data_IF_747642926503
#
_entry.id   IF_747642926503
#
_cell.length_a   1.000
_cell.length_b   1.000
_cell.length_c   1.000
_cell.angle_alpha   90.00
_cell.angle_beta   90.00
_cell.angle_gamma   90.00
#
_symmetry.space_group_name_H-M   'P 1'
#
loop_
_entity.id
_entity.type
_entity.pdbx_description
1 polymer ?
#
# COMPACT_ATOMS: atom_id res chain seq x y z
N UNK A 1 -9.68 -75.33 46.09
CA UNK A 1 -11.04 -74.85 46.27
C UNK A 1 -10.75 -73.38 46.02
N UNK A 2 -10.18 -72.74 46.56
CA UNK A 2 -9.75 -71.29 46.93
C UNK A 2 -9.12 -70.35 45.63
N UNK A 3 -8.61 -71.14 44.50
CA UNK A 3 -7.80 -70.16 43.40
C UNK A 3 -8.95 -69.97 42.27
N UNK A 4 -9.80 -70.29 42.45
CA UNK A 4 -10.88 -70.24 41.61
C UNK A 4 -11.96 -68.68 41.56
N UNK A 5 -11.77 -68.48 43.17
CA UNK A 5 -12.65 -67.59 43.49
C UNK A 5 -11.96 -66.06 43.42
N UNK A 6 -10.50 -66.46 43.85
CA UNK A 6 -9.65 -64.92 43.11
C UNK A 6 -9.56 -64.91 42.16
N UNK A 7 -9.67 -65.67 40.72
CA UNK A 7 -9.76 -65.82 39.28
C UNK A 7 -11.13 -65.01 39.12
N UNK A 8 -12.23 -64.61 39.72
CA UNK A 8 -13.11 -64.73 39.33
C UNK A 8 -13.18 -63.07 39.99
N UNK A 9 -12.57 -62.97 40.64
CA UNK A 9 -12.51 -61.08 41.31
C UNK A 9 -11.66 -60.63 40.24
N UNK A 10 -10.79 -61.00 39.66
CA UNK A 10 -10.18 -60.43 38.68
C UNK A 10 -10.66 -60.03 37.43
N UNK A 11 -12.06 -60.75 36.79
CA UNK A 11 -12.18 -60.88 35.52
C UNK A 11 -13.66 -60.48 35.76
N UNK A 12 -14.21 -59.58 36.91
CA UNK A 12 -15.24 -58.92 36.88
C UNK A 12 -14.51 -57.43 36.67
N UNK A 13 -15.02 -56.66 35.51
CA UNK A 13 -14.56 -55.28 35.35
C UNK A 13 -15.60 -54.71 36.15
N UNK A 14 -15.17 -54.07 37.17
CA UNK A 14 -15.74 -53.30 38.36
C UNK A 14 -16.71 -52.53 37.75
N UNK A 15 -18.48 -52.84 37.73
CA UNK A 15 -19.03 -51.77 37.05
C UNK A 15 -19.25 -50.42 37.61
N UNK A 16 -18.61 -50.60 38.77
CA UNK A 16 -18.82 -49.67 39.93
C UNK A 16 -17.80 -48.00 38.92
N UNK A 17 -17.07 -48.82 37.77
CA UNK A 17 -16.31 -47.18 36.86
C UNK A 17 -17.40 -47.31 36.02
N UNK A 18 -18.44 -47.92 35.30
CA UNK A 18 -19.44 -47.45 34.58
C UNK A 18 -20.35 -46.12 34.95
N UNK A 19 -20.54 -46.05 36.11
CA UNK A 19 -21.52 -44.98 36.67
C UNK A 19 -20.41 -43.89 37.47
N UNK A 20 -19.24 -43.83 37.48
CA UNK A 20 -18.42 -43.01 37.54
C UNK A 20 -18.67 -41.55 36.83
N UNK A 21 -19.47 -40.94 36.91
CA UNK A 21 -19.29 -39.73 36.45
C UNK A 21 -18.14 -39.10 36.25
N UNK A 22 -17.83 -38.94 34.98
CA UNK A 22 -16.32 -38.49 34.86
C UNK A 22 -15.69 -37.40 34.88
N UNK A 23 -15.32 -37.78 36.75
CA UNK A 23 -14.85 -36.37 37.10
C UNK A 23 -13.60 -35.76 36.57
N UNK A 24 -13.25 -34.85 36.17
CA UNK A 24 -11.77 -34.79 35.27
C UNK A 24 -10.32 -34.25 36.58
N UNK A 25 -11.77 -34.38 37.91
CA UNK A 25 -10.37 -33.91 39.02
C UNK A 25 -9.93 -35.19 39.66
N UNK A 26 -9.82 -36.26 39.34
CA UNK A 26 -9.58 -37.46 40.03
C UNK A 26 -8.58 -37.73 39.33
N UNK A 27 -7.47 -36.93 38.32
CA UNK A 27 -6.65 -37.50 37.82
C UNK A 27 -5.42 -37.06 38.46
N UNK A 28 -4.25 -38.09 38.72
CA UNK A 28 -3.17 -37.60 39.28
C UNK A 28 -2.62 -35.92 38.08
N UNK A 29 -2.22 -35.17 38.85
CA UNK A 29 -1.49 -33.91 38.32
C UNK A 29 -0.91 -33.87 37.10
N UNK A 30 0.65 -35.16 37.10
CA UNK A 30 1.22 -35.53 36.12
C UNK A 30 0.26 -35.97 34.92
N UNK A 31 -0.45 -37.08 34.90
CA UNK A 31 -1.17 -36.96 33.96
C UNK A 31 -1.89 -36.24 33.10
N UNK A 32 -2.44 -35.23 33.71
CA UNK A 32 -3.59 -34.10 33.51
C UNK A 32 -2.19 -33.21 32.36
N UNK A 33 -1.45 -33.03 33.21
CA UNK A 33 0.18 -32.84 32.38
C UNK A 33 0.75 -33.10 31.33
N UNK A 34 0.69 -34.63 31.24
CA UNK A 34 1.03 -35.00 29.98
C UNK A 34 -0.19 -35.16 29.05
N UNK A 35 -1.95 -35.45 29.11
CA UNK A 35 -2.76 -35.28 28.34
C UNK A 35 -3.04 -33.60 27.62
N UNK A 36 -3.07 -32.49 28.70
CA UNK A 36 -2.48 -31.34 28.58
C UNK A 36 -1.32 -30.79 27.55
N UNK A 37 -0.18 -31.82 27.71
CA UNK A 37 1.15 -31.38 26.67
C UNK A 37 0.68 -32.32 25.54
N UNK A 38 0.00 -33.22 25.73
CA UNK A 38 0.02 -33.91 23.99
C UNK A 38 -1.55 -33.62 23.31
N UNK A 39 -2.62 -32.62 23.82
CA UNK A 39 -3.43 -32.17 23.38
C UNK A 39 -3.33 -30.86 22.78
N UNK A 40 -2.21 -30.09 23.19
CA UNK A 40 -1.57 -28.77 22.77
C UNK A 40 -0.94 -29.74 21.42
N UNK A 41 -2.22 -29.55 20.28
CA UNK A 41 -1.07 -30.24 19.12
C UNK A 41 -0.62 -28.68 18.42
N UNK A 42 0.77 -29.13 17.88
CA UNK A 42 1.67 -27.64 17.48
C UNK A 42 1.39 -27.19 16.79
N UNK A 43 1.02 -25.60 17.13
CA UNK A 43 0.74 -24.54 16.22
C UNK A 43 1.04 -24.38 14.89
N UNK A 44 2.15 -25.11 14.53
CA UNK A 44 2.85 -24.25 13.34
C UNK A 44 2.57 -24.59 12.06
N UNK A 45 1.89 -26.00 11.67
CA UNK A 45 0.75 -25.94 10.68
C UNK A 45 -0.55 -24.64 10.57
N UNK A 46 -1.10 -24.36 11.60
CA UNK A 46 -2.51 -23.83 11.43
C UNK A 46 -1.56 -22.17 11.38
N UNK A 47 -0.30 -22.16 11.81
CA UNK A 47 0.33 -20.40 12.00
C UNK A 47 0.89 -20.39 10.25
N UNK A 48 1.22 -21.44 10.20
CA UNK A 48 1.82 -21.68 8.44
C UNK A 48 0.79 -21.37 7.76
N UNK A 49 -0.05 -21.91 7.76
CA UNK A 49 -1.63 -21.64 6.90
C UNK A 49 -2.06 -20.35 6.84
N UNK A 50 -2.18 -19.44 8.20
CA UNK A 50 -2.25 -18.31 8.74
C UNK A 50 -1.84 -17.34 7.57
N UNK A 51 -0.56 -17.71 8.09
CA UNK A 51 0.65 -16.94 7.38
C UNK A 51 0.12 -16.77 5.55
N UNK A 52 0.17 -17.81 4.98
CA UNK A 52 0.13 -18.45 3.73
C UNK A 52 -0.93 -17.41 2.72
N UNK A 53 -2.33 -17.75 3.65
CA UNK A 53 -3.70 -16.83 3.47
C UNK A 53 -2.89 -15.14 3.31
N UNK A 54 -2.71 -15.03 4.69
CA UNK A 54 -2.04 -13.82 5.05
C UNK A 54 -1.20 -13.17 3.66
N UNK A 55 -0.17 -13.88 3.08
CA UNK A 55 0.48 -13.95 1.90
C UNK A 55 -0.12 -13.28 0.27
N UNK A 56 -1.35 -14.34 0.56
CA UNK A 56 -2.09 -14.37 -1.16
C UNK A 56 -3.01 -13.16 -0.89
N UNK A 57 -3.56 -12.29 0.28
CA UNK A 57 -3.95 -11.28 0.07
C UNK A 57 -3.39 -10.18 0.29
N UNK A 58 -1.99 -10.54 0.65
CA UNK A 58 -1.81 -8.65 0.34
C UNK A 58 -1.05 -9.10 -1.02
N UNK A 59 -0.53 -10.01 -1.30
CA UNK A 59 -0.44 -10.56 -2.99
C UNK A 59 -1.05 -10.25 -3.88
N UNK A 60 -2.33 -10.51 -3.61
CA UNK A 60 -3.95 -9.76 -4.15
C UNK A 60 -3.98 -8.68 -4.24
N UNK A 61 -3.76 -8.06 -2.84
CA UNK A 61 -4.11 -6.22 -3.22
C UNK A 61 -2.66 -5.45 -3.58
N UNK A 62 -1.63 -5.85 -3.51
CA UNK A 62 -0.35 -5.77 -4.52
C UNK A 62 -0.53 -5.74 -6.06
N UNK A 63 -1.22 -7.02 -6.14
CA UNK A 63 -1.58 -6.90 -8.08
C UNK A 63 -2.21 -6.04 -8.29
N UNK A 64 -4.06 -6.41 -7.16
CA UNK A 64 -4.70 -5.17 -7.69
C UNK A 64 -4.50 -3.80 -7.70
N UNK A 65 -3.28 -2.79 -6.96
CA UNK A 65 -2.72 -1.96 -6.56
C UNK A 65 -2.18 -1.69 -7.96
N UNK A 66 -1.15 -2.51 -8.43
CA UNK A 66 0.07 -2.54 -9.55
C UNK A 66 -1.07 -2.30 -10.84
N UNK A 67 -2.05 -3.40 -11.07
CA UNK A 67 -3.26 -2.91 -12.24
C UNK A 67 -3.81 -1.87 -12.11
N UNK A 68 -4.20 -1.80 -11.05
CA UNK A 68 -5.55 -0.80 -11.02
C UNK A 68 -4.23 1.17 -11.69
N UNK A 69 -3.36 0.99 -11.18
CA UNK A 69 -1.74 1.93 -11.52
C UNK A 69 -2.05 1.84 -12.81
N UNK A 70 -1.98 1.03 -13.39
CA UNK A 70 -0.95 0.78 -14.83
C UNK A 70 -2.04 1.20 -15.92
N UNK A 71 -3.28 0.61 -15.81
CA UNK A 71 -4.97 0.95 -16.53
C UNK A 71 -4.77 2.67 -16.19
N UNK A 72 -5.06 3.48 -14.76
CA UNK A 72 -5.01 4.08 -14.47
C UNK A 72 -4.18 5.52 -16.22
N UNK A 73 -2.99 4.84 -15.95
CA UNK A 73 -2.21 5.87 -17.01
C UNK A 73 -2.86 5.95 -18.47
N UNK A 74 -2.82 4.61 -18.87
CA UNK A 74 -3.36 4.42 -20.54
C UNK A 74 -5.03 5.33 -20.95
N UNK A 75 -5.70 5.64 -19.86
CA UNK A 75 -7.00 6.21 -19.54
C UNK A 75 -6.76 7.69 -19.57
N UNK A 76 -5.92 7.93 -18.27
CA UNK A 76 -5.30 9.40 -17.91
C UNK A 76 -4.39 9.61 -19.63
N UNK A 77 -3.78 8.93 -20.32
CA UNK A 77 -3.80 9.51 -21.63
C UNK A 77 -4.34 9.92 -22.67
N UNK A 78 -5.03 8.72 -22.96
CA UNK A 78 -7.07 9.51 -23.11
C UNK A 78 -7.16 10.67 -23.14
N UNK A 79 -7.38 10.79 -22.04
CA UNK A 79 -8.25 11.87 -21.19
C UNK A 79 -7.46 12.84 -21.68
N UNK A 80 -5.97 13.19 -21.52
CA UNK A 80 -5.10 13.67 -22.13
C UNK A 80 -5.50 14.57 -23.30
N UNK A 81 -5.13 13.03 -24.41
CA UNK A 81 -5.86 13.90 -25.41
C UNK A 81 -6.54 14.57 -25.82
N UNK A 82 -7.81 14.23 -25.26
CA UNK A 82 -9.07 14.94 -25.46
C UNK A 82 -9.34 16.31 -24.76
N UNK A 83 -7.99 16.63 -24.28
CA UNK A 83 -7.91 18.16 -23.66
C UNK A 83 -8.02 18.23 -22.34
N UNK A 84 -8.30 17.54 -21.61
CA UNK A 84 -8.69 18.06 -20.11
C UNK A 84 -7.40 18.24 -19.40
N UNK A 85 -7.01 19.13 -19.00
CA UNK A 85 -6.29 20.18 -18.15
C UNK A 85 -5.35 18.99 -16.66
N UNK A 86 -6.51 18.63 -16.40
CA UNK A 86 -6.10 17.95 -15.05
C UNK A 86 -5.19 16.63 -15.44
N UNK A 87 -6.34 16.01 -16.62
CA UNK A 87 -5.17 14.52 -17.11
C UNK A 87 -4.11 15.39 -17.81
N UNK A 88 -3.98 15.94 -18.51
CA UNK A 88 -2.06 16.43 -18.97
C UNK A 88 -1.64 16.93 -18.02
N UNK A 89 -1.80 16.77 -16.57
CA UNK A 89 -1.24 17.17 -15.71
C UNK A 89 -0.74 16.11 -15.46
N UNK A 90 -1.40 15.17 -14.86
CA UNK A 90 -1.35 13.43 -14.29
C UNK A 90 -0.22 12.96 -15.30
N UNK A 91 -0.77 13.05 -16.69
CA UNK A 91 0.01 12.55 -17.51
C UNK A 91 1.36 13.06 -17.98
N UNK A 92 1.54 14.48 -17.43
CA UNK A 92 2.87 14.87 -16.78
C UNK A 92 3.94 14.81 -15.96
N UNK A 93 2.86 14.55 -14.96
CA UNK A 93 3.91 13.77 -13.50
C UNK A 93 4.32 12.45 -13.50
N UNK A 94 3.56 11.70 -14.23
CA UNK A 94 3.90 9.84 -14.49
C UNK A 94 4.95 10.27 -15.70
N UNK A 95 5.46 10.53 -16.50
CA UNK A 95 6.04 10.84 -17.03
C UNK A 95 7.57 11.69 -16.57
N UNK A 96 7.79 12.64 -15.49
CA UNK A 96 8.34 13.32 -14.64
C UNK A 96 8.88 12.38 -13.41
N UNK A 97 7.98 11.26 -13.03
CA UNK A 97 8.35 10.79 -11.93
C UNK A 97 8.92 9.04 -12.37
N UNK A 98 8.71 8.74 -13.26
CA UNK A 98 9.01 7.51 -14.12
C UNK A 98 7.91 6.19 -13.56
N UNK A 99 6.34 6.60 -13.15
CA UNK A 99 5.90 5.93 -12.25
C UNK A 99 4.66 4.83 -13.63
N UNK A 100 4.81 4.00 -14.25
CA UNK A 100 4.19 3.06 -14.55
C UNK A 100 5.00 3.02 -16.48
N UNK A 101 5.71 4.47 -16.51
CA UNK A 101 6.78 4.52 -17.98
C UNK A 101 7.92 5.09 -17.68
N UNK A 102 8.63 4.94 -18.46
CA UNK A 102 9.73 5.61 -18.94
C UNK A 102 9.93 6.93 -18.52
N UNK A 103 11.29 7.68 -17.78
CA UNK A 103 11.32 9.12 -17.01
C UNK A 103 11.56 9.70 -18.15
N UNK A 104 10.59 10.51 -18.97
CA UNK A 104 10.93 11.67 -20.10
C UNK A 104 10.82 13.19 -19.40
N UNK A 105 11.58 14.04 -18.66
CA UNK A 105 11.10 15.02 -17.78
C UNK A 105 11.04 15.80 -19.12
N UNK A 106 11.71 15.73 -20.45
CA UNK A 106 11.40 16.90 -21.35
C UNK A 106 9.92 16.91 -21.92
N UNK A 107 9.13 15.64 -22.03
CA UNK A 107 8.17 15.49 -22.41
C UNK A 107 6.72 15.68 -21.59
N UNK A 108 7.13 15.36 -20.02
CA UNK A 108 6.49 16.02 -19.04
C UNK A 108 6.40 17.53 -19.04
N UNK A 109 7.15 18.60 -19.15
CA UNK A 109 7.26 19.76 -19.38
C UNK A 109 6.28 20.31 -20.69
N UNK A 110 6.43 19.54 -21.21
CA UNK A 110 4.73 20.08 -22.71
C UNK A 110 3.73 19.34 -22.54
N UNK A 111 4.01 18.25 -21.90
CA UNK A 111 2.16 18.20 -21.10
C UNK A 111 1.82 18.89 -19.84
N UNK A 112 2.89 19.79 -19.32
CA UNK A 112 2.18 20.71 -18.08
C UNK A 112 2.25 21.77 -19.17
N UNK A 113 2.84 22.36 -20.26
CA UNK A 113 2.56 23.21 -20.80
C UNK A 113 1.38 23.93 -21.24
N UNK A 114 0.93 22.66 -22.09
CA UNK A 114 -0.74 22.66 -22.85
C UNK A 114 -1.61 22.68 -21.43
N UNK A 115 -1.62 22.02 -20.26
CA UNK A 115 -2.12 22.16 -19.15
C UNK A 115 -2.54 23.45 -18.29
N UNK A 116 -1.15 24.32 -18.25
CA UNK A 116 -0.44 25.40 -17.73
C UNK A 116 -1.50 26.29 -18.62
N UNK A 117 -1.19 26.21 -20.36
CA UNK A 117 -1.97 27.02 -21.17
C UNK A 117 -3.41 27.45 -20.88
N UNK A 118 -4.46 25.85 -20.35
CA UNK A 118 -5.30 25.99 -19.81
C UNK A 118 -5.70 26.68 -18.59
N UNK A 119 -5.12 27.01 -17.99
CA UNK A 119 -4.74 27.87 -16.62
C UNK A 119 -4.47 27.05 -15.57
N UNK A 120 -4.44 25.46 -15.18
CA UNK A 120 -4.67 24.79 -14.31
C UNK A 120 -3.39 24.90 -13.51
N UNK A 121 -3.38 24.91 -12.29
CA UNK A 121 -2.23 26.38 -11.67
C UNK A 121 -1.53 25.16 -11.48
N UNK A 122 -1.64 24.22 -10.68
CA UNK A 122 0.00 23.07 -10.39
C UNK A 122 0.16 22.61 -11.80
N UNK A 123 -0.20 22.46 -13.34
CA UNK A 123 0.73 22.52 -14.03
C UNK A 123 1.66 23.62 -14.32
N UNK A 124 1.14 24.77 -14.40
CA UNK A 124 2.28 26.06 -14.58
C UNK A 124 2.88 26.30 -13.10
N UNK A 125 3.01 25.48 -11.80
CA UNK A 125 3.85 25.26 -10.84
C UNK A 125 4.98 24.15 -11.52
N UNK A 126 4.65 23.62 -12.25
CA UNK A 126 5.26 21.96 -12.31
C UNK A 126 6.36 22.26 -13.27
N UNK A 127 5.50 23.06 -14.06
CA UNK A 127 6.31 23.64 -15.53
C UNK A 127 7.41 24.81 -14.86
N UNK A 128 7.09 25.51 -14.45
CA UNK A 128 7.91 26.71 -13.97
C UNK A 128 9.25 26.25 -12.61
N UNK A 129 8.66 25.41 -11.76
CA UNK A 129 10.15 24.26 -11.07
C UNK A 129 11.10 23.92 -12.24
N UNK A 130 10.59 22.93 -13.14
CA UNK A 130 10.86 22.03 -14.10
C UNK A 130 12.01 23.10 -14.72
N UNK A 131 11.74 24.57 -15.04
CA UNK A 131 12.64 25.49 -15.65
C UNK A 131 13.39 25.44 -14.77
N UNK A 132 13.22 26.01 -13.46
CA UNK A 132 14.47 26.64 -12.81
C UNK A 132 15.30 24.90 -12.17
N UNK A 133 14.87 24.13 -12.46
CA UNK A 133 15.96 23.26 -11.82
C UNK A 133 16.59 23.08 -13.66
N UNK A 134 16.55 23.60 -14.41
CA UNK A 134 17.25 22.97 -15.62
C UNK A 134 16.76 22.11 -16.63
N UNK A 135 15.99 21.45 -16.47
CA UNK A 135 15.49 20.99 -17.69
C UNK A 135 14.87 21.67 -18.48
N UNK A 136 15.34 20.64 -20.37
CA UNK A 136 14.62 21.84 -21.53
C UNK A 136 13.44 21.98 -21.41
N UNK A 137 12.99 23.09 -21.78
CA UNK A 137 11.87 23.68 -21.83
C UNK A 137 12.01 24.47 -23.30
N UNK A 138 11.04 24.92 -23.65
CA UNK A 138 10.32 26.03 -24.36
C UNK A 138 10.40 27.12 -23.94
N UNK A 139 10.40 27.43 -22.74
CA UNK A 139 10.25 28.74 -21.62
C UNK A 139 11.27 29.95 -22.03
N UNK A 140 11.01 31.30 -21.98
CA UNK A 140 11.58 32.32 -22.34
C UNK A 140 11.75 32.51 -20.28
N UNK A 141 13.36 32.82 -20.78
CA UNK A 141 13.88 33.52 -19.04
C UNK A 141 12.83 34.50 -18.61
N UNK A 142 12.29 34.72 -17.57
CA UNK A 142 11.66 35.06 -17.15
C UNK A 142 9.75 34.99 -16.82
N UNK A 143 9.71 34.11 -17.72
CA UNK A 143 7.79 33.63 -17.38
C UNK A 143 7.59 32.74 -17.25
N UNK A 144 9.02 32.09 -16.22
CA UNK A 144 8.79 30.80 -15.42
C UNK A 144 8.22 31.43 -14.02
N UNK A 145 8.56 33.05 -13.83
CA UNK A 145 7.81 33.70 -12.51
C UNK A 145 6.85 34.16 -12.30
N UNK A 146 6.30 34.43 -13.89
CA UNK A 146 4.75 34.43 -13.97
C UNK A 146 3.89 33.35 -14.22
N UNK A 147 4.55 32.13 -14.15
CA UNK A 147 3.79 30.68 -14.05
C UNK A 147 3.44 30.70 -12.71
N UNK A 148 4.59 30.67 -11.69
CA UNK A 148 4.73 30.89 -10.49
C UNK A 148 3.60 31.69 -9.31
N UNK A 149 4.14 32.80 -10.01
CA UNK A 149 2.57 33.79 -9.68
C UNK A 149 0.75 33.49 -9.74
N UNK A 150 1.16 33.28 -11.04
CA UNK A 150 -0.42 32.47 -11.57
C UNK A 150 -0.73 31.41 -10.50
N UNK A 151 0.19 30.28 -10.47
CA UNK A 151 -0.18 29.47 -9.12
C UNK A 151 -0.59 29.66 -8.05
N UNK A 152 0.32 30.93 -7.40
CA UNK A 152 0.11 30.86 -5.94
C UNK A 152 -1.17 32.39 -6.14
N UNK A 153 -1.72 32.69 -6.69
CA UNK A 153 -2.92 33.63 -6.55
C UNK A 153 -4.00 32.35 -7.38
N UNK A 154 -4.34 32.05 -7.53
CA UNK A 154 -5.06 30.10 -7.87
C UNK A 154 -5.05 29.40 -6.90
N UNK A 155 -4.28 29.96 -5.79
CA UNK A 155 -4.19 28.82 -4.34
C UNK A 155 -3.59 27.88 -4.38
N UNK A 156 -2.49 27.84 -4.76
CA UNK A 156 -1.42 26.48 -4.75
C UNK A 156 -0.11 27.25 -3.55
N UNK A 157 -0.47 26.21 -2.53
CA UNK A 157 0.72 26.75 -1.25
C UNK A 157 1.41 26.76 -2.06
N UNK A 158 2.24 25.70 -2.14
CA UNK A 158 3.47 25.73 -2.46
C UNK A 158 4.39 26.30 -3.34
N UNK A 159 3.58 27.17 -4.29
CA UNK A 159 3.84 28.13 -5.29
C UNK A 159 4.79 29.58 -4.51
N UNK A 160 3.83 30.06 -3.07
CA UNK A 160 4.35 30.42 -2.82
C UNK A 160 5.71 30.85 -1.39
N UNK A 161 6.30 29.42 -1.63
CA UNK A 161 7.35 29.07 -0.61
C UNK A 161 8.12 29.32 -1.72
N UNK A 162 7.82 28.93 -2.89
CA UNK A 162 9.00 28.90 -4.06
C UNK A 162 9.16 30.41 -4.53
N UNK A 163 8.11 31.51 -4.77
CA UNK A 163 8.32 33.01 -5.09
C UNK A 163 8.79 33.34 -4.11
N UNK A 164 8.53 33.33 -2.83
CA UNK A 164 9.53 33.97 -1.62
C UNK A 164 10.79 33.53 -2.08
N UNK A 165 11.32 32.12 -2.46
CA UNK A 165 12.59 31.99 -2.14
C UNK A 165 13.31 32.58 -3.92
N UNK A 166 12.89 32.70 -4.83
CA UNK A 166 13.11 33.25 -5.95
C UNK A 166 13.31 34.67 -5.98
N UNK A 167 12.37 35.60 -4.84
CA UNK A 167 12.75 36.93 -5.07
C UNK A 167 13.75 37.18 -3.95
N UNK A 168 13.72 36.06 -2.55
CA UNK A 168 15.42 36.32 -1.92
C UNK A 168 16.83 36.25 -2.61
N UNK A 169 16.31 35.55 -3.75
CA UNK A 169 17.86 35.17 -4.50
C UNK A 169 17.95 36.58 -5.53
N UNK A 170 17.08 37.63 -5.65
CA UNK A 170 17.37 38.65 -6.34
C UNK A 170 16.54 38.35 -7.91
N UNK A 171 15.61 37.45 -8.22
CA UNK A 171 15.01 37.03 -9.47
C UNK A 171 13.75 37.43 -9.11
N UNK A 172 13.19 38.68 -8.91
CA UNK A 172 12.01 39.22 -8.48
C UNK A 172 11.90 40.60 -9.40
N UNK A 173 12.44 40.94 -10.78
CA UNK A 173 12.07 41.83 -11.56
C UNK A 173 12.10 41.87 -12.68
#
# INVERSE_FOLDING_TARGET
MANNELRQRLLQPDEEEANLSWDPDSLPLKSKLKLARKAKEDPLYVFVLEVLAILFTIAGALYCWFYFDNVHFHVSHAYAHLGYDVAQHHVGQRYLHGKGVDKHPEKAMEWFRKAADQGHPHAAYNLAIGHLKGYKTDLKPGESHQLITHAAANGVQEAHHVLNSVCTKGGCH
#
